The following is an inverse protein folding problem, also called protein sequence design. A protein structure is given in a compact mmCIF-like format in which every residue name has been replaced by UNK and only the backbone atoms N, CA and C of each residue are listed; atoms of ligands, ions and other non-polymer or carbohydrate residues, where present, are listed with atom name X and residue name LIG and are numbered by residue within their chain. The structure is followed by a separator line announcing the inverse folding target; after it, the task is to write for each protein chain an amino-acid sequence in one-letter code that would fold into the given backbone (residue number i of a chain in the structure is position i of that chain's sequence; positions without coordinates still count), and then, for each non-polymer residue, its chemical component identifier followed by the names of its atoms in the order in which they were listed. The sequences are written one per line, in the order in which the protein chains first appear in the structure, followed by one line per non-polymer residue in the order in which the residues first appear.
data_IF_627237153827
#
_entry.id   IF_627237153827
#
_cell.length_a   1.000
_cell.length_b   1.000
_cell.length_c   1.000
_cell.angle_alpha   90.00
_cell.angle_beta   90.00
_cell.angle_gamma   90.00
#
_symmetry.space_group_name_H-M   'P 1'
#
loop_
_entity.id
_entity.type
_entity.pdbx_description
1 polymer ?
#
# COMPACT_ATOMS: atom_id res chain seq x y z
N UNK A 1 6.96 8.89 4.22
CA UNK A 1 7.87 8.21 3.74
C UNK A 1 7.39 8.37 2.10
N UNK A 2 9.03 8.39 1.25
CA UNK A 2 9.04 8.42 0.14
C UNK A 2 10.19 7.60 -0.77
N UNK A 3 10.23 7.57 -2.07
CA UNK A 3 11.58 7.53 -2.36
C UNK A 3 13.12 7.86 -1.63
N UNK A 4 12.98 8.54 -0.99
CA UNK A 4 14.38 9.49 -0.38
C UNK A 4 14.62 8.62 1.49
N UNK A 5 13.16 7.68 1.65
CA UNK A 5 12.77 7.51 2.97
C UNK A 5 13.84 6.04 3.56
N UNK A 6 14.22 5.16 2.08
CA UNK A 6 15.10 3.55 1.87
C UNK A 6 16.50 4.09 1.81
N UNK A 7 17.47 4.73 1.31
CA UNK A 7 18.91 4.81 1.33
C UNK A 7 19.21 4.04 2.18
N UNK A 8 19.43 3.36 3.34
CA UNK A 8 20.11 2.53 3.77
C UNK A 8 20.14 0.63 3.48
N UNK A 9 18.60 1.01 2.97
CA UNK A 9 18.57 -0.50 2.30
C UNK A 9 18.76 -1.00 1.29
N UNK A 10 18.96 -0.11 0.20
CA UNK A 10 20.50 -0.11 -0.61
C UNK A 10 21.65 -0.43 -0.43
N UNK A 11 22.10 -0.14 0.28
CA UNK A 11 23.50 -0.28 1.09
C UNK A 11 23.43 -1.63 1.96
N UNK A 12 22.45 -1.87 2.77
CA UNK A 12 22.20 -3.18 2.70
C UNK A 12 22.66 -4.82 1.71
N UNK A 13 22.12 -4.66 0.56
CA UNK A 13 22.30 -5.74 -0.15
C UNK A 13 23.65 -5.24 -0.77
N UNK A 14 24.03 -3.96 -1.06
CA UNK A 14 24.94 -3.55 -2.52
C UNK A 14 26.39 -4.59 -2.52
N UNK A 15 26.45 -5.62 -1.50
CA UNK A 15 27.93 -6.33 -1.54
C UNK A 15 27.61 -7.84 -2.06
N UNK A 16 25.78 -7.70 -2.22
CA UNK A 16 25.44 -9.41 -3.15
C UNK A 16 25.27 -9.12 -4.12
N UNK A 17 25.30 -10.54 -4.80
CA UNK A 17 24.71 -10.24 -6.28
C UNK A 17 23.68 -10.05 -6.26
N UNK A 18 23.04 -9.63 -7.35
CA UNK A 18 21.57 -9.38 -8.10
C UNK A 18 21.07 -10.22 -7.85
N UNK A 19 20.79 -11.42 -7.96
CA UNK A 19 20.02 -12.56 -7.51
C UNK A 19 19.21 -12.67 -5.82
N UNK A 20 20.64 -12.29 -5.15
CA UNK A 20 20.44 -12.57 -3.83
C UNK A 20 20.58 -11.29 -2.75
N UNK A 21 20.31 -10.23 -4.10
CA UNK A 21 19.93 -8.64 -3.29
C UNK A 21 19.08 -8.50 -3.41
N UNK A 22 18.42 -8.74 -4.88
CA UNK A 22 16.89 -8.72 -5.10
C UNK A 22 15.63 -9.76 -4.12
N UNK A 23 16.55 -10.69 -3.78
CA UNK A 23 15.50 -11.82 -2.85
C UNK A 23 15.27 -11.28 -1.85
N UNK A 24 16.24 -10.75 -1.42
CA UNK A 24 17.11 -9.91 0.15
C UNK A 24 15.78 -8.65 0.17
N UNK A 25 15.74 -7.96 -0.82
CA UNK A 25 14.72 -6.66 -1.05
C UNK A 25 13.45 -7.50 -1.11
N UNK A 26 12.95 -8.27 -1.19
CA UNK A 26 11.46 -9.27 -1.63
C UNK A 26 11.20 -9.58 -0.28
N UNK A 27 12.41 -10.06 0.86
CA UNK A 27 12.07 -10.39 2.02
C UNK A 27 11.86 -9.48 3.40
N UNK A 28 12.41 -8.46 2.97
CA UNK A 28 12.35 -6.85 3.48
C UNK A 28 11.02 -6.58 3.11
N UNK A 29 10.51 -6.44 2.06
CA UNK A 29 9.10 -6.13 1.87
C UNK A 29 8.45 -6.88 2.59
N UNK A 30 8.49 -8.15 2.14
CA UNK A 30 7.55 -9.11 3.11
C UNK A 30 7.29 -8.77 4.60
N UNK A 31 8.55 -8.79 5.74
CA UNK A 31 8.91 -8.84 6.49
C UNK A 31 8.27 -7.41 7.66
N UNK A 32 8.72 -6.58 6.66
CA UNK A 32 8.08 -5.03 6.91
C UNK A 32 6.46 -5.14 6.93
N UNK A 33 5.86 -5.63 5.90
CA UNK A 33 4.51 -5.82 6.07
C UNK A 33 3.79 -6.52 6.95
N UNK A 34 4.79 -7.90 7.53
CA UNK A 34 4.43 -8.58 8.81
C UNK A 34 4.25 -7.90 10.01
N UNK A 35 5.67 -6.74 9.89
CA UNK A 35 5.87 -6.35 11.38
C UNK A 35 4.44 -4.43 11.19
N UNK A 36 4.34 -4.27 10.50
CA UNK A 36 3.36 -3.79 10.48
C UNK A 36 1.81 -3.90 10.66
N UNK A 37 1.62 -5.36 10.44
CA UNK A 37 0.33 -5.90 10.34
C UNK A 37 0.04 -5.88 12.07
N UNK A 38 1.19 -5.64 13.03
CA UNK A 38 1.02 -5.82 14.43
C UNK A 38 0.80 -4.52 15.33
N UNK A 39 0.84 -3.63 14.19
CA UNK A 39 0.07 -1.87 14.21
C UNK A 39 -1.45 -1.73 14.08
N UNK A 40 -1.75 -2.90 13.59
CA UNK A 40 -3.18 -2.54 13.77
C UNK A 40 -4.14 -3.08 15.24
N UNK A 41 -5.07 -2.09 14.91
CA UNK A 41 -5.76 -1.61 16.02
C UNK A 41 -6.52 -2.94 15.98
N UNK A 42 -7.20 -3.68 15.57
CA UNK A 42 -7.81 -5.29 15.23
C UNK A 42 -7.40 -6.41 14.84
N UNK A 43 -7.17 -7.44 14.88
CA UNK A 43 -6.66 -8.64 14.05
C UNK A 43 -7.62 -8.46 12.42
N UNK A 44 -6.76 -8.64 11.98
CA UNK A 44 -6.74 -8.61 10.17
C UNK A 44 -7.05 -10.01 9.88
N UNK A 45 -8.27 -10.31 9.18
CA UNK A 45 -8.77 -11.35 8.51
C UNK A 45 -8.31 -12.02 7.27
N UNK A 46 -7.83 -10.95 6.23
CA UNK A 46 -7.46 -11.03 5.56
C UNK A 46 -6.39 -9.33 4.79
N UNK A 47 -5.73 -9.62 3.94
CA UNK A 47 -4.79 -8.79 2.88
C UNK A 47 -4.96 -8.83 1.66
N UNK A 48 -5.70 -7.49 0.85
CA UNK A 48 -5.74 -7.68 -0.03
C UNK A 48 -4.79 -6.64 -0.91
N UNK A 49 -4.05 -7.11 -2.17
CA UNK A 49 -2.65 -6.64 -2.71
C UNK A 49 -3.30 -6.28 -3.48
N UNK A 50 -2.75 -4.90 -3.76
CA UNK A 50 -3.57 -3.93 -5.12
C UNK A 50 -2.01 -3.19 -5.52
N UNK A 51 -1.53 -2.76 -6.99
CA UNK A 51 -0.66 -1.98 -7.38
C UNK A 51 0.50 -2.96 -8.06
N UNK A 52 1.32 -2.43 -8.62
CA UNK A 52 2.24 -3.26 -9.27
C UNK A 52 3.08 -4.25 -8.72
N UNK A 53 3.22 -3.97 -7.36
CA UNK A 53 4.23 -5.43 -6.50
C UNK A 53 2.98 -6.60 -6.15
N UNK A 54 1.60 -6.38 -6.40
CA UNK A 54 0.82 -7.41 -6.54
C UNK A 54 1.08 -8.71 -7.53
N UNK A 55 1.83 -8.06 -9.02
CA UNK A 55 1.58 -8.98 -10.11
C UNK A 55 3.57 -9.81 -9.92
N UNK A 56 4.10 -9.27 -8.91
CA UNK A 56 5.36 -10.21 -8.25
C UNK A 56 5.06 -11.71 -7.47
N UNK A 57 5.45 -12.53 -8.16
CA UNK A 57 4.52 -14.44 -7.94
C UNK A 57 5.96 -14.55 -6.16
N UNK A 58 6.99 -13.57 -6.23
CA UNK A 58 8.02 -14.15 -4.99
C UNK A 58 7.30 -12.67 -3.69
N UNK A 59 7.12 -11.86 -4.30
CA UNK A 59 6.88 -10.92 -2.99
C UNK A 59 5.15 -11.62 -2.32
N UNK A 60 4.65 -11.63 -3.31
CA UNK A 60 3.11 -12.43 -2.69
C UNK A 60 3.24 -13.81 -2.43
N UNK A 61 4.37 -15.03 -3.13
CA UNK A 61 4.57 -15.57 -2.13
C UNK A 61 5.36 -15.48 -0.52
N UNK A 62 5.92 -14.80 -0.47
CA UNK A 62 6.68 -14.08 0.69
C UNK A 62 5.57 -14.01 1.70
N UNK A 63 4.62 -13.00 1.50
CA UNK A 63 3.59 -12.28 1.58
C UNK A 63 3.06 -13.36 2.69
N UNK A 64 2.51 -14.58 1.69
CA UNK A 64 1.41 -15.71 1.90
C UNK A 64 2.01 -16.54 3.14
N UNK A 65 3.44 -16.73 3.17
CA UNK A 65 4.33 -17.10 4.64
C UNK A 65 4.53 -16.85 5.57
N UNK A 66 4.25 -15.71 5.80
CA UNK A 66 5.09 -14.57 6.73
C UNK A 66 3.34 -14.32 7.30
N UNK A 67 2.36 -13.90 7.00
CA UNK A 67 1.29 -12.86 7.41
C UNK A 67 0.15 -13.76 7.93
N UNK A 68 -0.15 -15.38 7.82
CA UNK A 68 -0.61 -16.71 8.48
C UNK A 68 -2.11 -16.11 8.61
N UNK A 69 -2.19 -15.31 7.71
CA UNK A 69 -3.65 -15.28 6.77
C UNK A 69 -4.07 -14.66 5.60
N UNK A 70 -4.77 -15.17 5.00
CA UNK A 70 -4.94 -14.97 3.24
C UNK A 70 -4.66 -13.81 3.11
N UNK A 71 -3.67 -14.07 1.80
CA UNK A 71 -2.80 -12.91 0.64
C UNK A 71 -3.85 -12.86 -0.24
N UNK A 72 -4.32 -12.37 -0.99
CA UNK A 72 -5.01 -12.18 -2.88
C UNK A 72 -4.68 -11.18 -2.77
N UNK A 73 -4.83 -11.03 -4.55
CA UNK A 73 -4.82 -9.88 -5.22
C UNK A 73 -6.36 -9.57 -5.24
N UNK A 74 -6.39 -8.09 -5.78
CA UNK A 74 -7.67 -7.39 -5.66
C UNK A 74 -8.51 -7.73 -6.43
N UNK A 75 -8.24 -8.64 -7.81
CA UNK A 75 -8.84 -8.97 -8.41
C UNK A 75 -9.57 -10.37 -8.00
N UNK A 76 -9.50 -10.83 -7.07
CA UNK A 76 -10.28 -11.67 -5.97
C UNK A 76 -11.61 -11.37 -5.93
N UNK A 77 -12.12 -10.11 -5.48
CA UNK A 77 -12.82 -9.36 -5.28
C UNK A 77 -13.73 -8.62 -6.45
N UNK A 78 -13.51 -9.07 -7.73
CA UNK A 78 -13.46 -8.28 -9.03
C UNK A 78 -13.13 -6.45 -9.29
N UNK A 79 -12.06 -6.43 -8.21
CA UNK A 79 -11.57 -5.02 -8.45
C UNK A 79 -10.45 -4.55 -9.54
N UNK A 80 -10.03 -3.93 -9.95
CA UNK A 80 -8.96 -3.60 -10.90
C UNK A 80 -7.67 -2.58 -10.22
N UNK A 81 -6.67 -3.78 -9.97
CA UNK A 81 -5.26 -3.57 -8.99
C UNK A 81 -4.67 -2.44 -9.99
N UNK A 82 -4.60 -1.91 -11.03
CA UNK A 82 -4.08 -1.21 -11.78
C UNK A 82 -4.54 -0.03 -11.61
N UNK A 83 -5.87 0.18 -11.33
CA UNK A 83 -7.05 1.45 -11.71
C UNK A 83 -7.35 1.96 -10.41
N UNK A 84 -6.82 1.11 -9.07
CA UNK A 84 -7.83 1.63 -8.09
C UNK A 84 -7.07 2.90 -7.31
N UNK A 85 -5.67 3.22 -7.70
CA UNK A 85 -5.08 4.69 -7.34
C UNK A 85 -6.21 5.60 -7.88
N UNK A 86 -6.05 5.42 -9.44
CA UNK A 86 -6.85 6.50 -10.38
C UNK A 86 -8.60 6.31 -10.08
N UNK A 87 -9.11 5.86 -9.06
CA UNK A 87 -10.20 5.33 -8.41
C UNK A 87 -10.32 6.27 -7.98
N UNK A 88 -9.50 6.13 -6.89
CA UNK A 88 -9.82 7.01 -5.49
C UNK A 88 -9.20 8.14 -5.70
N UNK A 89 -8.73 8.43 -6.79
CA UNK A 89 -8.71 9.93 -7.43
C UNK A 89 -10.20 10.84 -7.76
N UNK A 90 -10.54 9.63 -8.48
CA UNK A 90 -12.05 9.80 -9.03
C UNK A 90 -12.92 10.35 -7.83
N UNK A 91 -13.06 9.47 -6.73
CA UNK A 91 -13.68 9.55 -5.98
C UNK A 91 -13.94 10.98 -5.01
N UNK A 92 -12.18 10.85 -4.93
CA UNK A 92 -11.77 12.39 -3.87
C UNK A 92 -12.77 13.31 -4.91
N UNK A 93 -11.79 13.35 -5.84
CA UNK A 93 -12.77 14.39 -7.09
C UNK A 93 -14.25 14.76 -6.61
N UNK A 94 -14.98 13.78 -6.81
CA UNK A 94 -16.47 13.30 -6.80
C UNK A 94 -16.97 14.07 -5.11
N UNK A 95 -16.26 13.62 -4.24
CA UNK A 95 -16.29 14.47 -2.91
C UNK A 95 -15.64 15.75 -3.02
N UNK A 96 -15.04 16.45 -3.60
CA UNK A 96 -14.95 17.81 -3.32
C UNK A 96 -16.15 18.29 -4.35
N UNK A 97 -16.62 17.92 -5.31
CA UNK A 97 -17.93 18.57 -6.23
C UNK A 97 -18.78 18.43 -5.76
N UNK A 98 -19.28 17.23 -4.68
CA UNK A 98 -20.27 17.28 -3.63
C UNK A 98 -20.06 17.88 -2.28
N UNK A 99 -18.93 19.03 -2.10
CA UNK A 99 -18.83 19.64 -0.58
C UNK A 99 -18.59 18.84 0.46
N UNK A 100 -17.92 17.20 0.61
CA UNK A 100 -18.01 16.09 1.09
C UNK A 100 -15.84 16.48 1.70
N UNK A 101 -16.29 16.13 2.87
CA UNK A 101 -14.65 16.18 3.47
C UNK A 101 -13.81 15.43 2.49
N UNK A 102 -12.47 15.04 2.24
CA UNK A 102 -11.26 14.32 1.57
C UNK A 102 -10.53 13.83 2.81
N UNK A 103 -10.58 13.88 3.77
CA UNK A 103 -9.92 12.96 4.99
C UNK A 103 -10.62 13.58 6.66
N UNK A 104 -10.03 12.74 7.33
CA UNK A 104 -10.81 12.88 8.73
C UNK A 104 -9.68 12.61 9.72
N UNK A 105 -9.60 12.58 11.25
CA UNK A 105 -9.45 11.81 11.83
C UNK A 105 -8.97 10.02 11.54
N UNK A 106 -9.86 9.31 10.86
CA UNK A 106 -9.59 7.78 11.00
C UNK A 106 -8.75 7.68 9.48
N UNK A 107 -8.24 8.20 8.92
CA UNK A 107 -7.59 8.56 7.86
C UNK A 107 -6.07 8.96 7.72
N UNK A 108 -6.11 9.90 7.98
CA UNK A 108 -5.05 10.71 8.45
C UNK A 108 -4.29 11.17 9.57
N UNK A 109 -5.49 11.48 10.58
CA UNK A 109 -4.91 11.41 11.84
C UNK A 109 -5.92 13.29 12.25
N UNK A 110 -6.23 13.93 10.69
CA UNK A 110 -6.60 15.48 11.12
C UNK A 110 -7.89 15.62 12.60
N UNK A 111 -7.73 17.07 13.45
CA UNK A 111 -8.59 17.00 14.14
C UNK A 111 -9.95 16.54 14.17
N UNK A 112 -10.27 17.05 12.94
CA UNK A 112 -11.80 16.89 12.20
C UNK A 112 -12.12 16.34 10.74
N UNK A 113 -13.13 16.40 10.44
CA UNK A 113 -13.00 16.22 8.57
C UNK A 113 -12.42 17.34 8.25
N UNK A 114 -11.88 17.19 7.60
CA UNK A 114 -11.11 18.42 5.92
C UNK A 114 -11.74 18.29 4.81
N UNK A 115 -12.01 19.05 4.03
CA UNK A 115 -11.68 19.22 2.82
C UNK A 115 -10.50 19.22 2.17
N UNK A 116 -10.42 18.96 0.83
CA UNK A 116 -9.34 19.62 0.00
C UNK A 116 -9.39 19.57 -1.48
N UNK A 117 -8.33 19.60 -2.10
CA UNK A 117 -8.44 19.47 -3.48
C UNK A 117 -9.44 20.84 -4.02
N UNK A 118 -8.96 21.16 -5.36
CA UNK A 118 -9.18 22.55 -5.60
C UNK A 118 -9.61 22.54 -6.90
N UNK A 119 -10.90 22.92 -7.81
CA UNK A 119 -11.95 23.17 -8.76
C UNK A 119 -11.48 23.89 -9.89
N UNK A 120 -10.50 23.29 -10.40
CA UNK A 120 -10.24 23.62 -11.59
C UNK A 120 -11.46 23.93 -12.87
N UNK A 121 -11.80 24.76 -13.08
CA UNK A 121 -13.32 25.13 -14.28
C UNK A 121 -12.07 25.40 -15.91
N UNK A 122 -12.57 24.44 -16.96
CA UNK A 122 -12.73 25.21 -18.15
C UNK A 122 -11.84 26.25 -18.61
#
# INVERSE_FOLDING_TARGET
LDRNSFPQIAELVAHMNDADGAATLCAIIAATVATGMELMPAPVSQVLVCGGGRHNPVIMSMLRAGLGVPVLAVEHHGLNGDMLEAQAFAYLAARVLNKRPTSGPSTTGAPVFIGGGELARP
#
